data_IF_468702675148
#
_entry.id   IF_468702675148
#
_cell.length_a   1.000
_cell.length_b   1.000
_cell.length_c   1.000
_cell.angle_alpha   90.00
_cell.angle_beta   90.00
_cell.angle_gamma   90.00
#
_symmetry.space_group_name_H-M   'P 1'
#
loop_
_entity.id
_entity.type
_entity.pdbx_description
1 polymer ?
#
# COMPACT_ATOMS: atom_id res chain seq x y z
N UNK A 1 44.52 55.89 28.94
CA UNK A 1 44.22 56.34 27.86
C UNK A 1 45.21 55.00 26.48
N UNK A 2 44.69 54.38 27.00
CA UNK A 2 45.05 52.73 26.24
C UNK A 2 44.07 51.61 26.07
N UNK A 3 42.95 52.38 26.04
CA UNK A 3 41.57 50.53 25.81
C UNK A 3 40.97 51.45 24.79
N UNK A 4 41.16 52.66 24.64
CA UNK A 4 40.26 52.98 22.85
C UNK A 4 41.13 52.76 21.55
N UNK A 5 42.44 52.39 21.84
CA UNK A 5 42.91 51.94 20.71
C UNK A 5 43.28 50.84 20.46
N UNK A 6 42.91 49.65 21.34
CA UNK A 6 42.95 48.50 21.15
C UNK A 6 41.73 47.72 20.60
N UNK A 7 40.54 48.41 21.15
CA UNK A 7 39.27 48.44 19.94
C UNK A 7 38.95 48.88 18.98
N UNK A 8 40.16 50.14 18.20
CA UNK A 8 39.98 50.78 16.76
C UNK A 8 40.81 49.32 16.25
N UNK A 9 41.71 49.01 16.95
CA UNK A 9 43.05 48.27 15.58
C UNK A 9 42.05 46.55 15.78
N UNK A 10 41.19 46.08 16.26
CA UNK A 10 40.78 44.88 16.30
C UNK A 10 38.98 44.86 15.33
N UNK A 11 38.82 46.39 15.13
CA UNK A 11 37.12 46.80 14.10
C UNK A 11 38.52 46.73 12.63
N UNK A 12 39.69 47.25 12.34
CA UNK A 12 40.11 47.05 11.06
C UNK A 12 40.64 45.59 10.39
N UNK A 13 40.96 44.89 11.67
CA UNK A 13 40.96 43.45 11.02
C UNK A 13 39.71 42.75 10.70
N UNK A 14 38.69 42.78 11.36
CA UNK A 14 37.42 42.05 10.93
C UNK A 14 37.03 42.83 9.36
N UNK A 15 37.69 43.83 9.17
CA UNK A 15 36.91 44.49 7.29
C UNK A 15 37.87 44.14 6.53
N UNK A 16 38.78 43.61 6.70
CA UNK A 16 39.58 42.91 5.75
C UNK A 16 39.15 41.12 5.71
N UNK A 17 38.89 40.56 6.47
CA UNK A 17 38.06 39.50 5.75
C UNK A 17 37.48 38.76 5.49
N UNK A 18 36.25 39.96 4.95
CA UNK A 18 35.08 40.22 3.91
C UNK A 18 35.13 39.99 2.79
N UNK A 19 36.49 40.31 2.25
CA UNK A 19 36.90 40.60 0.68
C UNK A 19 36.77 39.37 0.01
N UNK A 20 37.28 38.33 0.71
CA UNK A 20 37.51 36.46 0.65
C UNK A 20 35.81 36.10 -0.08
N UNK A 21 34.69 36.58 -0.10
CA UNK A 21 34.04 35.79 -0.71
C UNK A 21 33.04 36.47 -1.42
N UNK A 22 34.36 37.09 -2.68
CA UNK A 22 33.21 37.43 -3.88
C UNK A 22 33.87 36.81 -5.17
N UNK A 23 34.67 36.44 -4.69
CA UNK A 23 34.74 34.70 -6.50
C UNK A 23 34.08 33.38 -5.78
N UNK A 24 32.99 33.70 -6.41
CA UNK A 24 31.87 32.80 -6.53
C UNK A 24 32.63 31.90 -7.63
N UNK A 25 33.37 31.03 -8.21
CA UNK A 25 33.81 29.89 -8.82
C UNK A 25 32.62 30.10 -10.39
N UNK A 26 32.61 30.23 -11.51
CA UNK A 26 31.34 30.16 -12.21
C UNK A 26 30.82 28.93 -12.05
N UNK A 27 29.44 29.29 -11.58
CA UNK A 27 28.58 27.95 -11.38
C UNK A 27 29.00 26.88 -12.74
N UNK A 28 29.58 25.78 -12.95
CA UNK A 28 29.58 24.45 -13.88
C UNK A 28 28.37 24.41 -13.19
N UNK A 29 27.42 22.97 -14.25
CA UNK A 29 26.39 23.31 -14.15
C UNK A 29 25.45 22.88 -13.11
N UNK A 30 24.58 23.50 -12.43
CA UNK A 30 23.71 22.62 -11.58
C UNK A 30 22.67 21.21 -12.14
N UNK A 31 22.92 21.28 -13.61
CA UNK A 31 22.48 20.43 -14.42
C UNK A 31 23.19 19.13 -14.18
N UNK A 32 24.53 18.80 -13.89
CA UNK A 32 25.71 17.68 -14.02
C UNK A 32 25.29 16.79 -12.78
N UNK A 33 25.04 17.83 -11.83
CA UNK A 33 25.14 17.22 -10.50
C UNK A 33 23.52 17.00 -10.48
N UNK A 34 22.48 17.39 -11.29
CA UNK A 34 20.70 16.62 -11.03
C UNK A 34 21.34 15.09 -11.78
N UNK A 35 21.78 15.60 -13.42
CA UNK A 35 21.80 14.19 -13.83
C UNK A 35 22.49 13.09 -13.38
N UNK A 36 23.50 13.63 -12.73
CA UNK A 36 24.27 12.36 -11.71
C UNK A 36 23.59 11.80 -10.48
N UNK A 37 22.96 12.38 -10.17
CA UNK A 37 21.80 12.28 -8.87
C UNK A 37 20.67 11.19 -9.18
N UNK A 38 20.07 11.67 -10.61
CA UNK A 38 19.16 10.56 -11.21
C UNK A 38 19.92 9.79 -12.04
N UNK A 39 20.97 9.12 -11.99
CA UNK A 39 21.42 8.37 -13.02
C UNK A 39 21.81 7.34 -11.53
N UNK A 40 22.50 7.81 -10.32
CA UNK A 40 22.74 7.45 -9.26
C UNK A 40 21.02 6.55 -8.58
N UNK A 41 20.01 7.15 -8.66
CA UNK A 41 18.45 6.83 -8.43
C UNK A 41 18.45 6.06 -8.80
N UNK A 42 18.24 5.99 -10.46
CA UNK A 42 17.88 5.29 -11.15
C UNK A 42 18.86 3.93 -11.21
N UNK A 43 19.82 3.93 -10.91
CA UNK A 43 20.90 2.60 -10.37
C UNK A 43 20.52 1.96 -9.22
N UNK A 44 20.10 2.68 -8.15
CA UNK A 44 19.72 2.30 -6.90
C UNK A 44 18.38 1.22 -7.23
N UNK A 45 17.72 1.85 -7.91
CA UNK A 45 16.30 1.29 -8.60
C UNK A 45 15.95 0.05 -9.15
N UNK A 46 17.05 0.03 -10.08
CA UNK A 46 17.33 -0.99 -10.82
C UNK A 46 17.95 -2.74 -9.86
N UNK A 47 18.57 -2.08 -8.99
CA UNK A 47 19.45 -2.79 -8.24
C UNK A 47 18.44 -2.90 -7.34
N UNK A 48 17.75 -2.32 -6.15
CA UNK A 48 16.21 -3.06 -5.20
C UNK A 48 14.89 -3.59 -6.12
N UNK A 49 14.81 -3.58 -7.74
CA UNK A 49 13.85 -4.27 -8.33
C UNK A 49 14.73 -5.59 -8.59
N UNK A 50 16.44 -5.60 -9.10
CA UNK A 50 16.62 -7.09 -8.88
C UNK A 50 17.02 -8.37 -7.30
N UNK A 51 16.99 -7.45 -6.39
CA UNK A 51 16.75 -7.90 -5.26
C UNK A 51 15.74 -8.46 -4.71
N UNK A 52 14.43 -8.06 -5.41
CA UNK A 52 12.85 -8.06 -5.27
C UNK A 52 12.71 -9.66 -5.69
N UNK A 53 13.17 -9.16 -6.91
CA UNK A 53 13.39 -10.76 -8.32
C UNK A 53 13.82 -11.57 -7.86
N UNK A 54 15.14 -11.59 -6.64
CA UNK A 54 15.76 -12.87 -5.85
C UNK A 54 15.21 -13.12 -4.55
N UNK A 55 14.71 -12.20 -4.17
CA UNK A 55 13.21 -12.26 -2.63
C UNK A 55 12.24 -13.20 -3.28
N UNK A 56 11.85 -12.92 -4.49
CA UNK A 56 10.66 -13.46 -4.80
C UNK A 56 10.90 -15.30 -5.64
N UNK A 57 11.94 -15.22 -6.06
CA UNK A 57 12.82 -16.37 -6.43
C UNK A 57 12.83 -17.17 -5.28
N UNK A 58 13.48 -16.64 -4.27
CA UNK A 58 13.85 -17.55 -2.89
C UNK A 58 12.26 -17.83 -2.20
N UNK A 59 11.58 -16.81 -1.78
CA UNK A 59 10.14 -17.01 -1.34
C UNK A 59 9.64 -18.14 -1.98
N UNK A 60 9.37 -18.55 -3.25
CA UNK A 60 8.89 -20.20 -3.96
C UNK A 60 9.37 -21.04 -2.89
N UNK A 61 10.89 -21.03 -2.39
CA UNK A 61 11.31 -22.47 -1.91
C UNK A 61 11.03 -22.50 -0.24
N UNK A 62 10.23 -21.40 0.64
CA UNK A 62 9.76 -21.80 1.33
C UNK A 62 8.46 -22.59 1.65
N UNK A 63 8.53 -23.66 2.70
CA UNK A 63 7.92 -24.55 2.71
C UNK A 63 5.95 -24.14 3.12
N UNK A 64 6.18 -23.45 3.92
CA UNK A 64 4.87 -22.32 4.46
C UNK A 64 3.89 -21.80 2.92
N UNK A 65 3.26 -22.17 3.19
CA UNK A 65 2.53 -21.41 1.94
C UNK A 65 1.66 -19.83 1.97
N UNK A 66 1.64 -19.86 4.05
CA UNK A 66 1.34 -18.53 4.32
C UNK A 66 2.84 -17.55 4.45
N UNK A 67 3.86 -17.97 4.39
CA UNK A 67 4.96 -17.14 4.44
C UNK A 67 4.75 -16.67 2.98
N UNK A 68 4.93 -17.20 1.93
CA UNK A 68 5.08 -16.94 0.14
C UNK A 68 4.32 -16.23 0.41
N UNK A 69 2.69 -16.09 0.60
CA UNK A 69 1.55 -15.50 0.33
C UNK A 69 1.96 -13.71 1.03
N UNK A 70 2.31 -13.52 2.11
CA UNK A 70 2.90 -12.46 2.08
C UNK A 70 4.21 -11.67 2.08
N UNK A 71 4.71 -12.50 1.70
CA UNK A 71 5.94 -11.95 0.66
C UNK A 71 5.72 -11.57 -1.01
N UNK A 72 4.92 -12.65 -1.30
CA UNK A 72 4.43 -12.14 -2.81
C UNK A 72 3.17 -11.00 -2.83
N UNK A 73 2.61 -10.81 -2.02
CA UNK A 73 1.85 -9.33 -1.11
C UNK A 73 2.81 -8.26 -1.37
N UNK A 74 3.31 -8.67 -0.42
CA UNK A 74 4.35 -7.22 -0.09
C UNK A 74 5.48 -7.02 -1.48
N UNK A 75 5.93 -8.03 -2.33
CA UNK A 75 6.59 -7.18 -3.45
C UNK A 75 6.13 -6.85 -4.34
N UNK A 76 4.14 -7.52 -4.55
CA UNK A 76 3.56 -6.76 -5.57
C UNK A 76 3.36 -5.33 -5.10
N UNK A 77 2.70 -5.35 -3.80
CA UNK A 77 2.99 -3.54 -3.65
C UNK A 77 3.93 -2.55 -4.27
N UNK A 78 5.52 -3.24 -3.78
CA UNK A 78 6.19 -2.39 -4.38
C UNK A 78 6.36 -2.70 -5.93
N UNK A 79 5.81 -3.42 -6.17
CA UNK A 79 6.54 -3.73 -7.97
C UNK A 79 5.35 -3.27 -8.72
N UNK A 80 3.97 -2.15 -8.03
CA UNK A 80 2.72 -1.91 -8.82
C UNK A 80 3.43 -0.71 -10.58
N UNK A 81 4.47 0.21 -9.22
CA UNK A 81 4.88 1.62 -9.75
C UNK A 81 5.62 1.37 -11.10
N UNK A 82 5.98 0.33 -11.21
CA UNK A 82 7.74 -0.21 -11.87
C UNK A 82 6.91 -1.27 -12.97
N UNK A 83 6.12 -2.52 -12.92
CA UNK A 83 5.68 -3.59 -13.40
C UNK A 83 4.27 -3.97 -12.98
N UNK A 84 3.27 -3.28 -13.14
CA UNK A 84 1.81 -3.51 -13.14
C UNK A 84 1.66 -4.86 -13.53
N UNK A 85 1.91 -5.24 -14.45
CA UNK A 85 1.49 -6.89 -15.46
C UNK A 85 2.49 -8.09 -14.10
N UNK A 86 3.60 -7.76 -13.76
CA UNK A 86 3.83 -8.76 -12.67
C UNK A 86 3.06 -8.67 -11.71
N UNK A 87 3.10 -7.01 -10.76
CA UNK A 87 2.33 -7.16 -9.54
C UNK A 87 1.13 -7.66 -9.81
N UNK A 88 0.27 -7.41 -10.78
CA UNK A 88 -1.00 -8.44 -11.01
C UNK A 88 -0.78 -10.34 -10.30
N UNK A 89 0.36 -10.30 -11.55
CA UNK A 89 0.69 -11.69 -11.54
C UNK A 89 1.02 -12.36 -9.43
N UNK A 90 1.94 -11.40 -9.02
CA UNK A 90 1.98 -11.87 -7.62
C UNK A 90 0.74 -11.21 -6.65
N UNK A 91 -0.06 -10.97 -6.95
CA UNK A 91 -1.05 -10.52 -6.11
C UNK A 91 -2.06 -11.47 -6.11
N UNK A 92 -2.46 -12.54 -7.46
CA UNK A 92 -3.18 -13.24 -7.79
C UNK A 92 -2.37 -14.57 -7.01
N UNK A 93 -1.30 -15.02 -7.50
CA UNK A 93 -0.40 -15.93 -6.22
C UNK A 93 -0.13 -15.80 -4.75
N UNK A 94 -0.16 -14.26 -4.20
CA UNK A 94 -0.35 -14.29 -2.77
C UNK A 94 -2.03 -14.82 -2.34
N UNK A 95 -2.97 -14.42 -3.03
CA UNK A 95 -4.30 -15.19 -2.65
C UNK A 95 -4.60 -16.70 -2.79
N UNK A 96 -3.72 -17.37 -3.87
CA UNK A 96 -3.55 -18.64 -3.75
C UNK A 96 -2.80 -19.31 -2.68
N UNK A 97 -1.66 -19.32 -2.39
CA UNK A 97 -0.76 -19.05 -0.99
C UNK A 97 -1.80 -19.14 -0.24
N UNK A 98 -2.20 -18.05 0.47
CA UNK A 98 -3.09 -18.13 1.19
C UNK A 98 -4.26 -19.47 1.51
N UNK A 99 -5.11 -19.34 0.55
CA UNK A 99 -6.19 -20.18 0.15
C UNK A 99 -5.57 -21.43 0.36
N UNK A 100 -3.81 -21.82 -0.17
CA UNK A 100 -3.55 -23.28 0.11
C UNK A 100 -3.54 -23.43 1.53
N UNK A 101 -2.23 -22.71 2.18
CA UNK A 101 -2.33 -22.43 3.36
C UNK A 101 -3.49 -23.04 4.23
N UNK A 102 -4.70 -22.14 4.23
CA UNK A 102 -5.73 -22.50 5.17
C UNK A 102 -6.10 -23.50 4.77
N UNK A 103 -6.38 -24.23 3.68
CA UNK A 103 -6.73 -25.56 3.10
C UNK A 103 -6.21 -26.40 3.97
N UNK A 104 -4.85 -26.73 4.09
CA UNK A 104 -3.38 -27.27 4.94
C UNK A 104 -3.79 -27.11 6.20
N UNK A 105 -4.33 -26.25 7.05
CA UNK A 105 -4.66 -26.13 8.27
C UNK A 105 -5.54 -27.17 8.87
N UNK A 106 -6.46 -27.73 8.24
CA UNK A 106 -7.43 -29.10 8.64
C UNK A 106 -8.46 -28.17 9.56
N UNK A 107 -9.25 -29.04 9.97
CA UNK A 107 -10.35 -28.77 11.14
C UNK A 107 -10.20 -29.38 12.37
N UNK A 108 -9.45 -28.21 12.92
CA UNK A 108 -8.88 -29.20 14.71
C UNK A 108 -9.05 -28.21 15.66
N UNK A 109 -9.00 -28.30 16.37
CA UNK A 109 -8.88 -27.41 17.87
C UNK A 109 -8.53 -26.00 18.00
N UNK A 110 -7.55 -25.50 17.05
CA UNK A 110 -7.09 -24.68 16.79
C UNK A 110 -7.65 -23.70 15.75
N UNK A 111 -8.58 -24.53 14.71
CA UNK A 111 -8.87 -24.29 13.20
C UNK A 111 -9.59 -23.14 13.90
N UNK A 112 -10.37 -22.04 14.65
CA UNK A 112 -11.01 -20.72 14.78
C UNK A 112 -9.64 -19.84 15.08
N UNK A 113 -8.76 -20.04 15.52
CA UNK A 113 -7.55 -19.03 15.53
C UNK A 113 -6.70 -18.53 14.65
N UNK A 114 -6.88 -20.05 13.63
CA UNK A 114 -5.99 -20.17 12.71
C UNK A 114 -6.72 -19.53 11.08
N UNK A 115 -7.85 -19.72 11.06
CA UNK A 115 -8.99 -19.19 9.94
C UNK A 115 -9.09 -17.44 10.87
N UNK A 116 -8.94 -17.02 11.73
CA UNK A 116 -9.12 -16.00 11.58
C UNK A 116 -7.48 -14.67 11.41
N UNK A 117 -6.52 -16.06 11.56
CA UNK A 117 -5.04 -15.14 10.44
C UNK A 117 -5.33 -15.30 9.14
N UNK A 118 -6.20 -15.89 8.62
CA UNK A 118 -5.71 -16.17 7.26
C UNK A 118 -7.12 -15.31 6.74
N UNK A 119 -8.55 -15.18 7.62
CA UNK A 119 -9.22 -13.83 7.23
C UNK A 119 -8.89 -12.71 7.26
N UNK A 120 -7.62 -12.26 8.32
CA UNK A 120 -7.07 -11.40 8.20
C UNK A 120 -6.35 -10.59 6.84
N UNK A 121 -5.20 -12.23 7.03
CA UNK A 121 -4.52 -11.23 5.71
C UNK A 121 -4.81 -11.27 4.07
N UNK A 122 -6.03 -12.05 4.00
CA UNK A 122 -7.02 -12.03 3.19
C UNK A 122 -7.20 -10.65 2.77
N UNK A 123 -8.03 -9.87 3.99
CA UNK A 123 -8.72 -8.44 4.04
C UNK A 123 -7.08 -7.61 4.08
N UNK A 124 -5.92 -8.01 4.19
CA UNK A 124 -4.62 -7.07 4.21
C UNK A 124 -4.24 -6.86 2.28
N UNK A 125 -4.10 -8.01 1.91
CA UNK A 125 -3.97 -8.32 0.41
C UNK A 125 -5.20 -7.44 -0.73
N UNK A 126 -6.20 -7.57 -0.21
CA UNK A 126 -7.52 -7.23 -0.75
C UNK A 126 -7.52 -5.61 -0.59
N UNK A 127 -6.99 -5.19 0.65
CA UNK A 127 -6.84 -3.68 0.62
C UNK A 127 -5.63 -3.10 -0.04
N UNK A 128 -5.04 -3.85 0.34
CA UNK A 128 -3.80 -3.45 -0.79
C UNK A 128 -3.68 -3.42 -2.60
N UNK A 129 -4.50 -4.03 -3.14
CA UNK A 129 -5.12 -4.49 -4.22
C UNK A 129 -5.89 -3.06 -4.48
N UNK A 130 -6.73 -3.31 -3.87
CA UNK A 130 -7.82 -1.57 -3.86
C UNK A 130 -7.60 -0.60 -3.32
N UNK A 131 -6.52 -0.43 -3.23
CA UNK A 131 -5.70 0.87 -3.22
C UNK A 131 -4.95 1.12 -4.75
N UNK A 132 -4.66 0.13 -5.57
CA UNK A 132 -4.04 0.44 -6.50
C UNK A 132 -4.98 0.26 -8.01
N UNK A 133 -5.79 -0.89 -7.74
CA UNK A 133 -6.99 -0.99 -8.63
C UNK A 133 -7.93 -1.80 -8.17
N UNK A 134 -8.95 -1.36 -7.82
CA UNK A 134 -10.27 -1.33 -7.45
C UNK A 134 -11.26 -2.73 -7.89
N UNK A 135 -10.53 -2.72 -9.34
CA UNK A 135 -11.59 -3.39 -9.41
C UNK A 135 -11.00 -4.96 -10.05
N UNK A 136 -9.96 -4.88 -10.19
CA UNK A 136 -9.06 -6.35 -9.98
C UNK A 136 -9.16 -6.71 -8.51
N UNK A 137 -9.07 -5.91 -6.92
CA UNK A 137 -9.42 -6.35 -5.93
C UNK A 137 -11.13 -6.83 -5.36
N UNK A 138 -11.89 -6.60 -6.31
CA UNK A 138 -13.34 -7.56 -6.69
C UNK A 138 -12.83 -8.55 -7.30
N UNK A 139 -12.47 -8.60 -8.35
CA UNK A 139 -11.82 -9.77 -9.18
C UNK A 139 -11.42 -11.04 -9.12
N UNK A 140 -10.18 -10.56 -8.36
CA UNK A 140 -9.76 -11.33 -7.37
C UNK A 140 -10.10 -12.22 -5.87
N UNK A 141 -11.14 -11.12 -5.25
CA UNK A 141 -11.97 -11.51 -4.07
C UNK A 141 -12.88 -12.71 -5.02
N UNK A 142 -13.75 -12.38 -5.85
CA UNK A 142 -14.63 -13.07 -6.16
C UNK A 142 -13.98 -14.30 -6.78
N UNK A 143 -13.21 -14.62 -7.40
CA UNK A 143 -11.97 -15.87 -7.94
C UNK A 143 -11.60 -16.58 -6.77
N UNK A 144 -11.08 -15.93 -5.66
CA UNK A 144 -10.73 -16.42 -4.43
C UNK A 144 -11.80 -16.95 -3.37
N UNK A 145 -12.94 -16.93 -3.58
CA UNK A 145 -14.31 -16.65 -2.60
C UNK A 145 -14.27 -18.07 -1.88
N UNK A 146 -14.20 -19.28 -3.21
CA UNK A 146 -14.69 -20.50 -2.70
C UNK A 146 -13.65 -21.51 -2.33
N UNK A 147 -12.20 -21.00 -2.08
CA UNK A 147 -11.13 -21.47 -1.50
C UNK A 147 -11.75 -20.81 0.02
N UNK A 148 -11.96 -19.55 0.55
CA UNK A 148 -12.06 -19.23 1.59
C UNK A 148 -13.50 -19.20 2.59
N UNK A 149 -14.39 -20.10 1.65
CA UNK A 149 -15.41 -20.42 1.97
C UNK A 149 -15.90 -22.13 2.06
N UNK A 150 -15.19 -22.80 1.14
CA UNK A 150 -15.28 -24.08 1.02
C UNK A 150 -15.03 -24.56 2.26
N UNK A 151 -15.62 -25.96 3.47
CA UNK A 151 -15.30 -26.11 4.66
C UNK A 151 -14.85 -25.31 5.54
N UNK A 152 -15.55 -24.17 5.41
CA UNK A 152 -15.53 -23.27 6.91
C UNK A 152 -17.05 -24.10 7.85
N UNK A 153 -16.75 -23.97 8.88
CA UNK A 153 -17.81 -24.29 9.91
C UNK A 153 -18.80 -23.32 9.90
N UNK A 154 -19.92 -23.72 10.19
CA UNK A 154 -21.32 -22.76 10.20
C UNK A 154 -20.97 -21.27 10.85
N UNK A 155 -20.54 -21.40 11.88
CA UNK A 155 -20.24 -19.94 12.43
C UNK A 155 -19.16 -19.53 12.07
N UNK A 156 -18.71 -20.00 11.28
CA UNK A 156 -17.21 -19.05 10.22
C UNK A 156 -18.02 -18.80 8.74
N UNK A 157 -19.11 -19.26 8.10
CA UNK A 157 -20.21 -19.00 7.08
C UNK A 157 -20.69 -17.43 7.76
N UNK A 158 -21.17 -17.46 9.06
CA UNK A 158 -22.17 -16.58 9.49
C UNK A 158 -21.55 -15.26 9.56
N UNK A 159 -19.95 -15.08 9.54
CA UNK A 159 -19.54 -13.89 9.29
C UNK A 159 -19.28 -13.37 8.23
N UNK A 160 -20.37 -12.31 7.42
CA UNK A 160 -20.32 -12.04 5.86
C UNK A 160 -19.00 -11.54 5.82
N UNK A 161 -18.13 -11.85 5.27
CA UNK A 161 -16.63 -11.68 4.80
C UNK A 161 -16.46 -10.93 3.92
N UNK A 162 -17.22 -11.82 2.78
CA UNK A 162 -17.27 -11.48 1.80
C UNK A 162 -17.79 -9.70 1.83
N UNK A 163 -19.44 -9.50 2.19
CA UNK A 163 -19.22 -8.29 1.69
C UNK A 163 -19.20 -6.95 2.91
N UNK A 164 -18.00 -7.39 4.20
CA UNK A 164 -17.20 -6.71 4.51
C UNK A 164 -16.27 -6.76 3.85
N UNK A 165 -15.09 -7.36 2.97
CA UNK A 165 -14.32 -6.99 1.82
C UNK A 165 -14.76 -6.27 0.33
N UNK A 166 -16.06 -6.57 0.15
CA UNK A 166 -16.74 -5.91 -1.04
C UNK A 166 -16.96 -4.42 -0.29
N UNK A 167 -17.56 -4.03 0.67
CA UNK A 167 -17.20 -3.07 1.02
C UNK A 167 -15.93 -2.12 1.51
N UNK A 168 -15.21 -2.76 1.75
CA UNK A 168 -13.65 -2.15 2.16
C UNK A 168 -13.14 -1.72 0.91
N UNK A 169 -13.54 -2.33 -0.11
CA UNK A 169 -13.40 -2.40 -1.48
C UNK A 169 -13.72 -0.56 -1.70
N UNK A 170 -15.10 -0.71 -1.54
CA UNK A 170 -15.36 0.21 -1.92
C UNK A 170 -15.50 1.76 -1.03
N UNK A 171 -14.66 1.50 -0.06
CA UNK A 171 -13.98 2.70 0.90
C UNK A 171 -13.48 2.94 0.12
N UNK A 172 -11.82 2.33 -0.20
CA UNK A 172 -10.81 2.33 -0.65
C UNK A 172 -11.13 3.64 -1.66
N UNK A 173 -11.85 3.08 -2.65
CA UNK A 173 -12.40 3.77 -3.93
C UNK A 173 -12.83 5.16 -3.74
N UNK A 174 -13.54 5.33 -2.95
CA UNK A 174 -14.24 6.63 -2.22
C UNK A 174 -13.09 8.01 -2.15
N UNK A 175 -11.61 7.56 -1.87
CA UNK A 175 -10.80 8.48 -1.54
C UNK A 175 -10.91 8.80 -2.91
N UNK A 176 -10.68 8.48 -4.68
CA UNK A 176 -9.97 8.39 -5.29
C UNK A 176 -11.31 8.79 -6.33
N UNK A 177 -12.02 7.76 -6.56
CA UNK A 177 -13.51 8.04 -7.28
C UNK A 177 -14.82 7.84 -6.00
N UNK A 178 -15.20 8.79 -5.07
CA UNK A 178 -16.88 8.88 -5.12
C UNK A 178 -17.73 8.41 -5.46
N UNK A 179 -18.03 8.85 -6.91
CA UNK A 179 -19.21 8.27 -7.52
C UNK A 179 -19.12 6.93 -7.97
N UNK A 180 -17.81 6.47 -8.22
CA UNK A 180 -17.55 4.80 -8.41
C UNK A 180 -18.00 4.13 -7.15
N UNK A 181 -17.15 4.50 -6.02
CA UNK A 181 -17.51 4.36 -4.73
C UNK A 181 -18.91 4.00 -4.20
N UNK A 182 -19.92 4.94 -4.66
CA UNK A 182 -20.89 4.93 -4.06
C UNK A 182 -21.80 4.00 -5.04
N UNK A 183 -21.59 3.72 -6.48
CA UNK A 183 -22.39 2.87 -7.26
C UNK A 183 -22.30 1.52 -5.98
N UNK A 184 -20.78 1.08 -6.30
CA UNK A 184 -20.04 -0.35 -5.72
C UNK A 184 -21.23 -0.44 -4.19
N UNK A 185 -21.42 0.61 -3.39
CA UNK A 185 -21.65 0.44 -2.05
C UNK A 185 -23.28 0.53 -2.22
N UNK A 186 -24.09 0.60 -3.28
CA UNK A 186 -25.50 0.39 -3.35
C UNK A 186 -25.56 -0.39 -3.88
N UNK A 187 -24.76 -1.15 -4.88
CA UNK A 187 -25.11 -2.71 -5.37
C UNK A 187 -24.67 -3.48 -4.08
N UNK A 188 -23.75 -2.99 -2.85
CA UNK A 188 -23.16 -3.87 -2.14
C UNK A 188 -24.57 -4.04 -0.74
N UNK A 189 -25.27 -3.10 -0.76
CA UNK A 189 -26.03 -2.10 0.69
C UNK A 189 -27.46 -3.47 0.35
N UNK A 190 -27.52 -3.81 -0.71
CA UNK A 190 -28.93 -4.69 -1.30
C UNK A 190 -28.08 -6.45 -0.81
N UNK A 191 -27.25 -6.25 -0.66
CA UNK A 191 -26.95 -7.60 0.30
C UNK A 191 -26.42 -7.39 1.67
N UNK A 192 -26.35 -6.24 2.44
CA UNK A 192 -26.56 -5.65 3.62
C UNK A 192 -25.86 -4.81 4.20
N UNK A 193 -25.80 -4.36 5.54
CA UNK A 193 -25.24 -3.14 5.82
C UNK A 193 -23.84 -3.85 7.09
N UNK A 194 -22.86 -3.11 6.87
CA UNK A 194 -21.91 -3.80 7.83
C UNK A 194 -21.23 -2.17 8.78
N UNK A 195 -20.18 -2.50 9.14
CA UNK A 195 -19.60 -1.38 9.68
C UNK A 195 -18.67 -0.48 8.96
N UNK A 196 -18.25 -1.02 7.64
CA UNK A 196 -17.63 -0.63 5.95
C UNK A 196 -18.29 0.69 5.75
N UNK A 197 -19.93 0.01 5.99
CA UNK A 197 -20.85 1.06 5.50
C UNK A 197 -20.79 2.50 5.60
N UNK A 198 -20.28 2.24 6.98
CA UNK A 198 -20.07 3.91 8.10
C UNK A 198 -18.48 4.51 7.64
N UNK A 199 -17.64 3.63 7.40
CA UNK A 199 -16.62 4.85 7.11
C UNK A 199 -16.46 4.75 5.64
N UNK A 200 -16.98 4.05 4.78
CA UNK A 200 -17.89 4.50 3.61
C UNK A 200 -18.23 6.29 3.63
N UNK A 201 -19.28 6.10 4.17
CA UNK A 201 -19.90 7.25 4.58
C UNK A 201 -19.37 8.63 4.64
N UNK A 202 -18.36 8.11 6.02
CA UNK A 202 -17.49 9.42 6.11
C UNK A 202 -16.46 9.66 5.09
N UNK A 203 -16.25 8.98 4.48
CA UNK A 203 -15.30 9.27 3.43
C UNK A 203 -15.88 9.90 2.28
N UNK A 204 -17.43 9.59 2.18
CA UNK A 204 -18.01 9.91 1.48
C UNK A 204 -18.27 11.72 1.49
N UNK A 205 -19.00 11.90 2.57
CA UNK A 205 -19.41 12.68 2.85
C UNK A 205 -18.15 14.06 3.37
N UNK A 206 -16.90 13.87 3.00
CA UNK A 206 -15.42 14.34 2.98
C UNK A 206 -15.34 14.43 1.32
N UNK A 207 -15.87 14.00 0.24
CA UNK A 207 -15.05 14.13 -1.03
C UNK A 207 -16.33 14.47 -1.86
N UNK A 208 -17.51 13.85 -1.63
CA UNK A 208 -19.18 14.20 -2.18
C UNK A 208 -20.29 14.22 -1.30
N UNK A 209 -20.80 15.35 -0.84
CA UNK A 209 -21.52 15.46 0.30
C UNK A 209 -22.98 15.07 -0.25
N UNK A 210 -22.95 15.25 -1.83
CA UNK A 210 -24.45 15.08 -2.36
C UNK A 210 -24.47 13.41 -2.36
N UNK A 211 -23.29 12.93 -3.29
CA UNK A 211 -23.42 11.24 -2.89
C UNK A 211 -23.50 10.53 -1.86
N UNK A 212 -23.19 11.66 -0.56
CA UNK A 212 -23.17 10.73 0.58
C UNK A 212 -24.78 10.93 1.05
N UNK A 213 -25.34 12.07 0.89
CA UNK A 213 -27.11 12.38 1.26
C UNK A 213 -28.05 11.19 0.60
N UNK A 214 -27.44 11.05 -1.41
CA UNK A 214 -28.49 10.18 -1.71
C UNK A 214 -27.87 8.70 -1.48
N UNK A 215 -26.67 8.49 -0.30
CA UNK A 215 -26.46 7.21 0.01
C UNK A 215 -26.92 6.89 1.23
N UNK A 216 -27.28 8.11 2.24
CA UNK A 216 -28.52 8.12 3.39
C UNK A 216 -29.92 8.08 3.18
N UNK A 217 -30.48 8.26 2.04
CA UNK A 217 -32.08 8.64 1.58
C UNK A 217 -32.28 10.17 1.62
#
# INVERSE_FOLDING_TARGET
>A
MKLKSLLSSLLLTILLITQTLAQTPPAAPLEKSKEEEEKAQKELERKGLSLLEETLNSAQQLKLPENRAYIFAAAADLLWKHDEKRARVFFHEALTNLAEAMKSTGVGNDFGASLWVFINQRQQIITKIARRDPQLALDLLQATRQAFTDNLPSYARMMDQELMLEQTIAAEVAAKDPKRALQMAQESLAKGVSYQTLNLLRKLQQKDSDGAATFTG
#
